data_IF_565896069071
#
_entry.id   IF_565896069071
#
_cell.length_a   1.000
_cell.length_b   1.000
_cell.length_c   1.000
_cell.angle_alpha   90.00
_cell.angle_beta   90.00
_cell.angle_gamma   90.00
#
_symmetry.space_group_name_H-M   'P 1'
#
loop_
_entity.id
_entity.type
_entity.pdbx_description
1 polymer ?
#
# COMPACT_ATOMS: atom_id res chain seq x y z
N UNK A 1 2.48 11.41 4.24
CA UNK A 1 2.58 10.52 2.93
C UNK A 1 1.05 10.17 2.98
N UNK A 2 0.85 10.40 1.71
CA UNK A 2 -1.23 10.00 1.20
C UNK A 2 -1.34 8.96 0.15
N UNK A 3 -1.88 8.16 0.22
CA UNK A 3 -1.91 7.11 -0.72
C UNK A 3 -3.54 6.92 -1.58
N UNK A 4 -3.50 7.00 -2.77
CA UNK A 4 -4.31 6.73 -3.34
C UNK A 4 -4.19 4.92 -4.03
N UNK A 5 -5.46 4.54 -4.43
CA UNK A 5 -5.61 3.41 -5.34
C UNK A 5 -6.25 3.45 -6.69
N UNK A 6 -6.19 3.14 -7.32
CA UNK A 6 -6.74 3.24 -9.17
C UNK A 6 -6.53 1.52 -8.89
N UNK A 7 -8.02 1.45 -9.79
CA UNK A 7 -8.47 -0.21 -10.16
C UNK A 7 -8.96 -0.03 -11.27
N UNK A 8 -8.52 -0.80 -12.65
CA UNK A 8 -8.83 -0.82 -13.62
C UNK A 8 -8.81 -2.42 -14.10
N UNK A 9 -10.05 -2.44 -14.24
CA UNK A 9 -10.47 -4.05 -14.67
C UNK A 9 -9.23 -5.45 -13.07
N UNK A 10 -8.60 -5.94 -13.43
CA UNK A 10 -8.22 -7.12 -12.52
C UNK A 10 -6.61 -6.30 -12.21
N UNK A 11 -5.79 -5.12 -12.68
CA UNK A 11 -4.93 -4.20 -11.94
C UNK A 11 -5.21 -2.81 -11.06
N UNK A 12 -4.78 -3.28 -9.78
CA UNK A 12 -4.62 -2.21 -9.00
C UNK A 12 -3.45 -1.56 -8.91
N UNK A 13 -3.93 -0.15 -8.84
CA UNK A 13 -2.68 0.86 -8.68
C UNK A 13 -2.44 1.80 -7.44
N UNK A 14 -1.60 1.19 -6.75
CA UNK A 14 -1.30 1.99 -4.97
C UNK A 14 -0.34 3.15 -5.79
N UNK A 15 -0.37 4.25 -5.76
CA UNK A 15 0.52 5.22 -5.49
C UNK A 15 0.19 6.27 -4.56
N UNK A 16 1.27 6.72 -3.99
CA UNK A 16 1.54 8.09 -3.35
C UNK A 16 2.58 8.72 -3.07
N UNK A 17 2.52 10.48 -2.79
CA UNK A 17 3.21 11.37 -2.57
C UNK A 17 4.54 11.16 -1.94
N UNK A 18 5.69 12.00 -2.76
CA UNK A 18 7.02 11.96 -2.43
C UNK A 18 6.80 12.33 -1.03
N UNK A 19 7.96 12.06 0.29
CA UNK A 19 7.89 13.20 1.54
C UNK A 19 9.61 13.53 1.12
N UNK A 20 10.15 14.62 1.49
CA UNK A 20 11.71 14.72 2.20
C UNK A 20 11.99 14.05 3.05
N UNK A 21 13.19 13.96 3.33
CA UNK A 21 14.14 13.12 4.33
C UNK A 21 13.44 11.71 5.05
N UNK A 22 13.26 10.90 3.96
CA UNK A 22 12.87 9.53 4.79
C UNK A 22 13.75 8.81 3.53
N UNK A 23 14.24 7.59 4.47
CA UNK A 23 15.13 6.28 3.54
C UNK A 23 14.31 5.60 2.55
N UNK A 24 12.90 6.07 2.99
CA UNK A 24 11.69 5.18 1.77
C UNK A 24 11.22 4.54 2.29
N UNK A 25 10.09 3.95 1.09
CA UNK A 25 8.43 3.43 1.91
C UNK A 25 8.52 2.22 1.82
N UNK A 26 7.63 1.67 2.93
CA UNK A 26 6.96 0.22 2.94
C UNK A 26 5.34 0.09 2.36
N UNK A 27 4.99 -0.61 2.04
CA UNK A 27 3.60 -0.57 1.41
C UNK A 27 3.08 -1.75 2.67
N UNK A 28 1.88 -1.74 2.94
CA UNK A 28 1.85 -2.49 3.79
C UNK A 28 0.46 -2.83 3.88
N UNK A 29 -0.04 -4.14 3.97
CA UNK A 29 -1.50 -4.59 3.10
C UNK A 29 -1.75 -5.65 4.44
N UNK A 30 -3.75 -6.19 4.52
CA UNK A 30 -4.04 -7.08 5.02
C UNK A 30 -5.41 -7.65 4.04
N UNK A 31 -5.68 -8.72 4.18
CA UNK A 31 -7.19 -9.39 3.37
C UNK A 31 -7.83 -8.60 4.27
N UNK A 32 -9.14 -8.11 2.92
CA UNK A 32 -9.98 -7.96 3.57
C UNK A 32 -11.61 -8.72 3.73
N UNK A 33 -12.51 -8.52 4.96
CA UNK A 33 -12.50 -6.98 6.09
C UNK A 33 -11.86 -7.75 6.89
N UNK A 34 -11.20 -9.00 6.95
CA UNK A 34 -11.22 -9.75 8.33
C UNK A 34 -9.18 -9.07 9.25
N UNK A 35 -9.00 -8.34 8.11
CA UNK A 35 -7.35 -8.13 8.37
C UNK A 35 -6.53 -9.05 9.36
N UNK A 36 -6.67 -10.35 9.50
CA UNK A 36 -6.18 -11.69 9.69
C UNK A 36 -4.35 -11.54 9.76
N UNK A 37 -4.02 -10.67 9.22
CA UNK A 37 -2.96 -11.15 8.54
C UNK A 37 -2.09 -9.52 8.11
N UNK A 38 -1.50 -9.29 8.56
CA UNK A 38 -0.71 -7.92 8.05
C UNK A 38 0.67 -8.59 7.33
N UNK A 39 0.71 -7.68 5.96
CA UNK A 39 2.02 -8.08 5.27
C UNK A 39 2.33 -6.50 4.62
N UNK A 40 4.22 -6.82 3.83
CA UNK A 40 4.57 -5.86 3.87
C UNK A 40 5.66 -5.78 2.66
N UNK A 41 5.82 -4.92 1.68
CA UNK A 41 6.44 -5.04 0.70
C UNK A 41 7.15 -3.11 1.24
N UNK A 42 9.02 -3.75 1.12
CA UNK A 42 9.76 -2.96 1.17
C UNK A 42 9.37 -2.33 -0.35
N UNK A 43 9.16 -0.73 -0.47
CA UNK A 43 9.22 -0.11 -1.68
C UNK A 43 10.59 0.45 -1.75
N UNK A 44 11.45 1.04 -1.19
CA UNK A 44 12.35 1.86 -1.38
C UNK A 44 11.92 3.20 -1.50
N UNK A 45 12.66 3.78 -2.36
CA UNK A 45 12.12 4.76 -2.94
C UNK A 45 11.12 4.75 -4.03
N UNK A 46 10.03 3.88 -4.51
CA UNK A 46 9.11 3.90 -5.34
C UNK A 46 8.20 4.50 -4.84
N UNK A 47 7.14 4.84 -5.80
CA UNK A 47 5.95 5.57 -4.59
C UNK A 47 4.92 5.34 -5.82
N UNK A 48 5.31 4.30 -5.92
CA UNK A 48 3.49 3.16 -7.29
C UNK A 48 4.03 2.13 -7.23
N UNK A 49 3.03 0.83 -6.88
CA UNK A 49 3.18 -0.15 -7.02
C UNK A 49 2.02 -0.49 -8.10
N UNK A 50 1.96 -1.39 -9.08
CA UNK A 50 1.15 -1.83 -9.86
C UNK A 50 0.61 -3.56 -10.20
N UNK A 51 -0.40 -3.91 -9.17
CA UNK A 51 -0.45 -5.38 -9.44
C UNK A 51 -1.41 -6.25 -10.47
N UNK A 52 -1.30 -7.17 -10.98
CA UNK A 52 -2.43 -7.80 -11.11
C UNK A 52 -3.23 -8.69 -10.68
N UNK A 53 -3.90 -8.95 -9.74
CA UNK A 53 -4.90 -9.79 -8.91
C UNK A 53 -5.64 -10.35 -9.69
N UNK A 54 -5.80 -11.99 -8.82
CA UNK A 54 -7.64 -12.74 -9.13
C UNK A 54 -8.99 -12.04 -8.96
N UNK A 55 -9.99 -12.29 -9.53
CA UNK A 55 -10.97 -11.85 -8.99
C UNK A 55 -11.72 -12.21 -7.69
N UNK A 56 -12.09 -11.34 -7.03
CA UNK A 56 -12.64 -11.66 -5.30
C UNK A 56 -11.51 -11.13 -4.69
N UNK A 57 -10.40 -10.98 -5.51
CA UNK A 57 -9.34 -10.38 -4.35
C UNK A 57 -9.49 -8.23 -3.72
N UNK A 58 -9.53 -8.94 -2.41
CA UNK A 58 -9.89 -7.86 -1.19
C UNK A 58 -8.55 -7.29 -0.52
N UNK A 59 -8.58 -6.41 0.08
CA UNK A 59 -7.28 -5.85 0.58
C UNK A 59 -7.68 -4.32 1.62
N UNK A 60 -7.33 -4.26 2.57
CA UNK A 60 -6.70 -2.75 2.70
C UNK A 60 -5.51 -2.76 2.52
N UNK A 61 -5.07 -1.48 2.35
CA UNK A 61 -3.57 -0.76 1.87
C UNK A 61 -3.37 0.22 2.61
N UNK A 62 -1.92 0.45 2.96
CA UNK A 62 -1.22 1.66 3.88
C UNK A 62 0.21 1.46 3.59
N UNK A 63 0.28 3.05 3.85
CA UNK A 63 2.17 2.78 3.18
C UNK A 63 2.86 3.78 4.69
N UNK A 64 3.64 3.58 5.20
CA UNK A 64 4.24 4.05 5.97
C UNK A 64 5.85 4.44 5.74
N UNK A 65 6.30 5.58 5.84
CA UNK A 65 7.73 6.15 5.04
C UNK A 65 8.66 5.59 6.64
N UNK A 66 9.90 4.79 5.79
CA UNK A 66 10.80 4.55 7.47
C UNK A 66 12.31 5.29 7.03
N UNK A 67 13.06 5.39 7.70
CA UNK A 67 14.53 5.95 8.27
C UNK A 67 15.15 5.38 8.82
N UNK A 68 15.52 4.59 8.16
CA UNK A 68 16.50 3.31 8.92
C UNK A 68 15.26 2.37 9.05
N UNK A 69 15.45 2.16 10.61
CA UNK A 69 14.95 1.51 11.81
C UNK A 69 13.84 1.89 11.87
N UNK A 70 13.24 3.35 12.05
CA UNK A 70 12.59 3.89 12.56
C UNK A 70 11.43 3.88 11.28
N UNK A 71 9.35 3.90 11.91
CA UNK A 71 8.81 3.82 10.80
C UNK A 71 7.92 4.65 10.99
N UNK A 72 7.14 5.91 10.60
CA UNK A 72 6.10 6.12 10.55
C UNK A 72 4.84 5.82 11.18
N UNK A 73 3.51 6.57 11.67
CA UNK A 73 2.77 5.53 11.77
C UNK A 73 2.07 5.63 9.84
N UNK A 74 0.85 4.69 10.12
CA UNK A 74 0.69 4.37 8.84
C UNK A 74 0.08 5.58 8.11
N UNK A 75 -0.32 5.79 6.84
CA UNK A 75 -0.94 7.09 6.63
C UNK A 75 -2.56 6.83 6.17
N UNK A 76 -3.20 7.24 5.28
CA UNK A 76 -4.75 6.56 4.58
C UNK A 76 -4.61 5.40 4.82
N UNK A 77 -6.00 5.05 5.49
CA UNK A 77 -5.92 3.32 5.00
C UNK A 77 -6.80 3.48 3.86
N UNK A 78 -6.44 2.77 2.80
CA UNK A 78 -7.58 2.75 1.43
C UNK A 78 -7.69 0.75 1.56
N UNK A 79 -8.98 0.41 0.81
CA UNK A 79 -9.52 -0.37 0.56
C UNK A 79 -9.85 -0.92 -1.08
N UNK A 80 -9.74 -1.75 -1.16
CA UNK A 80 -10.34 -2.15 -2.60
C UNK A 80 -11.50 -3.72 -2.80
N UNK A 81 -12.51 -3.78 -3.68
CA UNK A 81 -12.51 -5.63 -3.28
C UNK A 81 -13.05 -5.54 -5.16
N UNK A 82 -12.18 -6.68 -5.84
CA UNK A 82 -12.10 -6.63 -7.17
C UNK A 82 -13.41 -7.61 -7.50
N UNK A 83 -14.27 -7.24 -8.72
CA UNK A 83 -15.37 -8.09 -8.90
C UNK A 83 -15.27 -8.89 -10.44
#
# INVERSE_FOLDING_TARGET
VYLNLGVNANIVTASWNAINNVSGYRLNYAPYPEAQSLFSIDMNHSTDLSVRLGAGSAYYVAITSYNGNCLSDYANVEHFILK
#
